data_IF_203647510867
#
_entry.id   IF_203647510867
#
_cell.length_a   1.000
_cell.length_b   1.000
_cell.length_c   1.000
_cell.angle_alpha   90.00
_cell.angle_beta   90.00
_cell.angle_gamma   90.00
#
_symmetry.space_group_name_H-M   'P 1'
#
loop_
_entity.id
_entity.type
_entity.pdbx_description
1 polymer ?
#
# COMPACT_ATOMS: atom_id res chain seq x y z
N UNK A 1 67.80 -37.53 52.85
CA UNK A 1 67.58 -37.81 51.37
C UNK A 1 66.69 -36.71 50.86
N UNK A 2 67.33 -36.11 49.83
CA UNK A 2 66.48 -35.39 48.81
C UNK A 2 66.89 -35.58 47.54
N UNK A 3 66.01 -34.64 47.01
CA UNK A 3 65.39 -34.69 45.51
C UNK A 3 64.11 -35.79 45.24
N UNK A 4 63.15 -35.75 43.80
CA UNK A 4 62.66 -34.50 43.30
C UNK A 4 61.85 -33.85 42.86
N UNK A 5 61.76 -32.64 42.06
CA UNK A 5 60.57 -31.96 41.21
C UNK A 5 59.82 -33.00 40.41
N UNK A 6 58.68 -32.48 40.37
CA UNK A 6 57.66 -32.29 38.79
C UNK A 6 56.57 -31.12 38.59
N UNK A 7 56.74 -29.92 38.38
CA UNK A 7 55.76 -29.28 37.27
C UNK A 7 54.29 -29.35 37.22
N UNK A 8 54.17 -28.12 37.52
CA UNK A 8 52.15 -27.66 36.88
C UNK A 8 52.59 -27.73 35.36
N UNK A 9 51.13 -28.29 34.80
CA UNK A 9 50.39 -27.81 33.79
C UNK A 9 49.13 -26.99 33.67
N UNK A 10 49.06 -26.14 33.76
CA UNK A 10 47.57 -25.42 33.47
C UNK A 10 47.56 -25.65 32.34
N UNK A 11 45.65 -26.33 32.02
CA UNK A 11 44.97 -26.41 31.43
C UNK A 11 44.30 -25.08 30.53
N UNK A 12 45.09 -24.56 29.25
CA UNK A 12 44.87 -23.34 28.49
C UNK A 12 43.65 -23.86 28.08
N UNK A 13 42.47 -23.28 28.37
CA UNK A 13 41.15 -23.57 27.50
C UNK A 13 41.04 -22.94 25.97
N UNK A 14 40.81 -23.63 24.82
CA UNK A 14 40.93 -23.02 23.67
C UNK A 14 39.54 -22.26 23.40
N UNK A 15 39.57 -21.29 23.81
CA UNK A 15 38.39 -20.16 22.80
C UNK A 15 38.42 -19.95 21.80
N UNK A 16 37.46 -21.12 21.15
CA UNK A 16 37.11 -20.68 19.69
C UNK A 16 36.46 -19.79 19.80
N UNK A 17 36.72 -18.57 18.88
CA UNK A 17 36.25 -17.43 18.62
C UNK A 17 35.26 -17.73 17.12
N UNK A 18 34.22 -18.03 17.45
CA UNK A 18 32.99 -17.82 16.21
C UNK A 18 33.38 -16.50 15.67
N UNK A 19 34.36 -16.12 15.03
CA UNK A 19 33.97 -14.74 14.09
C UNK A 19 32.57 -14.85 13.35
N UNK A 20 31.56 -14.13 13.55
CA UNK A 20 30.08 -14.01 12.84
C UNK A 20 30.92 -13.00 12.09
N UNK A 21 31.30 -13.74 10.72
CA UNK A 21 31.33 -12.60 9.60
C UNK A 21 29.97 -12.40 9.58
N UNK A 22 29.87 -10.73 9.60
CA UNK A 22 29.02 -10.10 9.44
C UNK A 22 28.95 -10.24 7.81
N UNK A 23 27.98 -11.09 7.07
CA UNK A 23 27.96 -10.77 5.40
C UNK A 23 27.31 -9.61 5.66
N UNK A 24 27.67 -8.31 5.03
CA UNK A 24 27.32 -7.27 4.92
C UNK A 24 26.80 -7.75 3.16
N UNK A 25 25.46 -8.08 3.26
CA UNK A 25 24.80 -7.14 1.46
C UNK A 25 23.90 -6.40 1.79
N UNK A 26 24.28 -4.75 2.66
CA UNK A 26 23.83 -3.36 2.54
C UNK A 26 24.80 -2.69 1.29
N UNK A 27 23.91 -2.54 0.26
CA UNK A 27 24.44 -1.73 -0.57
C UNK A 27 24.79 -0.44 0.04
N UNK A 28 25.71 0.57 -0.34
CA UNK A 28 26.05 2.04 0.35
C UNK A 28 24.32 2.45 0.17
N UNK A 29 23.86 2.65 2.02
CA UNK A 29 22.82 3.13 1.78
C UNK A 29 22.96 5.06 2.22
N UNK A 30 22.23 5.50 1.90
CA UNK A 30 21.61 7.11 1.22
C UNK A 30 21.13 7.46 2.06
N UNK A 31 21.90 8.18 2.53
CA UNK A 31 20.62 9.59 4.11
C UNK A 31 20.64 11.08 3.76
N UNK A 32 19.61 11.33 3.58
CA UNK A 32 19.02 12.66 3.27
C UNK A 32 18.13 13.25 3.84
N UNK A 33 17.71 14.62 4.08
CA UNK A 33 16.51 15.28 4.16
C UNK A 33 16.02 15.50 3.00
N UNK A 34 14.71 15.23 2.97
CA UNK A 34 13.53 15.61 2.05
C UNK A 34 12.71 17.08 2.57
N UNK A 35 11.81 17.65 1.77
CA UNK A 35 10.81 18.86 2.53
C UNK A 35 10.59 18.50 4.16
N UNK A 36 9.80 16.52 3.94
CA UNK A 36 9.17 16.56 5.46
C UNK A 36 9.78 14.97 5.96
N UNK A 37 10.40 14.30 5.12
CA UNK A 37 11.06 12.72 5.75
C UNK A 37 12.34 13.04 5.66
N UNK A 38 12.94 12.39 6.86
CA UNK A 38 14.80 12.37 7.35
C UNK A 38 14.39 10.53 6.36
N UNK A 39 15.22 10.24 5.23
CA UNK A 39 15.04 9.14 4.28
C UNK A 39 16.38 8.65 4.18
N UNK A 40 16.06 7.37 4.66
CA UNK A 40 17.31 6.05 4.37
C UNK A 40 16.81 4.95 3.58
N UNK A 41 18.08 5.06 2.18
CA UNK A 41 17.76 4.04 1.43
C UNK A 41 18.69 3.60 0.64
N UNK A 42 19.16 2.10 0.08
CA UNK A 42 20.00 1.72 -0.83
C UNK A 42 19.56 1.97 -2.19
N UNK A 43 18.11 2.60 -2.83
CA UNK A 43 17.67 2.79 -4.51
C UNK A 43 18.60 3.83 -5.39
N UNK A 44 18.59 3.61 -6.02
CA UNK A 44 19.53 4.33 -6.80
C UNK A 44 18.71 5.59 -6.86
N UNK A 45 20.05 7.01 -7.20
CA UNK A 45 19.88 8.34 -6.64
C UNK A 45 18.73 9.11 -7.48
N UNK A 46 18.41 8.16 -8.43
CA UNK A 46 16.90 8.92 -9.32
C UNK A 46 15.46 8.85 -8.91
N UNK A 47 15.72 7.48 -8.45
CA UNK A 47 14.65 6.45 -7.50
C UNK A 47 14.83 7.32 -6.12
N UNK A 48 15.40 7.56 -5.65
CA UNK A 48 15.97 8.28 -4.14
C UNK A 48 14.58 9.20 -4.54
N UNK A 49 15.34 9.98 -5.11
CA UNK A 49 15.09 11.73 -5.55
C UNK A 49 13.35 11.60 -6.01
N UNK A 50 12.85 10.69 -6.63
CA UNK A 50 11.83 10.44 -6.78
C UNK A 50 11.01 9.88 -5.77
N UNK A 51 11.29 8.98 -4.98
CA UNK A 51 10.84 9.15 -4.09
C UNK A 51 10.06 10.08 -2.75
N UNK A 52 11.22 10.92 -2.83
CA UNK A 52 11.32 11.82 -1.85
C UNK A 52 10.48 12.73 -2.46
N UNK A 53 10.63 13.06 -3.68
CA UNK A 53 9.36 14.51 -3.93
C UNK A 53 7.53 13.35 -3.86
N UNK A 54 7.54 12.20 -4.03
CA UNK A 54 6.42 11.46 -4.14
C UNK A 54 6.30 11.71 -2.57
N UNK A 55 6.40 11.42 -1.28
CA UNK A 55 6.63 11.25 0.04
C UNK A 55 6.02 13.07 0.41
N UNK A 56 7.01 13.71 0.08
CA UNK A 56 6.57 15.26 0.70
C UNK A 56 5.45 15.19 -0.37
N UNK A 57 4.94 15.33 -1.46
CA UNK A 57 3.67 15.68 -1.96
C UNK A 57 2.32 15.26 -1.14
N UNK A 58 2.77 13.19 -0.87
CA UNK A 58 1.48 13.30 -0.11
C UNK A 58 1.72 13.59 1.70
N UNK A 59 2.73 13.79 2.02
CA UNK A 59 2.57 14.59 3.39
C UNK A 59 2.49 16.25 3.25
N UNK A 60 2.17 17.24 1.99
CA UNK A 60 1.61 18.00 2.02
C UNK A 60 -0.08 17.71 1.97
N UNK A 61 -0.79 17.19 0.96
CA UNK A 61 -1.91 16.23 1.46
C UNK A 61 -2.39 15.82 2.53
N UNK A 62 -1.87 15.49 2.90
CA UNK A 62 -2.24 14.70 5.12
C UNK A 62 -2.68 16.54 5.12
N UNK A 63 -1.42 17.27 4.97
CA UNK A 63 -1.54 18.48 5.89
C UNK A 63 -2.63 19.45 5.61
N UNK A 64 -2.81 19.38 4.29
CA UNK A 64 -3.90 20.55 3.75
C UNK A 64 -5.29 19.66 4.19
N UNK A 65 -5.73 18.26 3.95
CA UNK A 65 -6.55 17.60 4.59
C UNK A 65 -6.82 17.87 6.31
N UNK A 66 -5.59 17.70 7.18
CA UNK A 66 -6.19 17.89 8.41
C UNK A 66 -5.61 19.13 8.71
N UNK A 67 -5.86 20.10 8.13
CA UNK A 67 -5.27 21.37 8.83
C UNK A 67 -5.57 21.70 9.88
N UNK A 68 -6.93 21.45 10.08
CA UNK A 68 -7.90 22.00 10.99
C UNK A 68 -7.33 21.30 12.77
N UNK A 69 -5.98 20.28 12.88
CA UNK A 69 -5.77 19.35 14.03
C UNK A 69 -4.26 19.21 14.05
N UNK A 70 -3.83 20.35 14.96
CA UNK A 70 -2.51 20.92 15.19
C UNK A 70 -1.48 19.65 15.47
N UNK A 71 -0.37 19.80 15.40
CA UNK A 71 0.63 18.34 16.21
C UNK A 71 0.46 18.01 17.19
N UNK A 72 0.75 17.28 17.78
CA UNK A 72 0.48 16.59 19.29
C UNK A 72 2.12 16.40 20.09
N UNK A 73 2.90 16.02 18.66
CA UNK A 73 4.28 15.49 18.66
C UNK A 73 5.27 15.79 17.98
N UNK A 74 6.25 16.14 17.82
CA UNK A 74 7.26 16.91 16.68
C UNK A 74 8.34 15.26 16.51
N UNK A 75 8.27 14.27 16.73
CA UNK A 75 9.03 13.34 16.24
C UNK A 75 9.21 13.95 14.58
N UNK A 76 10.90 13.34 14.37
CA UNK A 76 10.92 13.03 12.81
C UNK A 76 10.08 12.12 11.94
N UNK A 77 9.89 12.13 10.55
CA UNK A 77 9.28 11.46 9.70
C UNK A 77 10.57 10.81 9.48
N UNK A 78 10.54 10.15 9.90
CA UNK A 78 11.39 8.77 9.18
C UNK A 78 11.21 7.47 8.41
N UNK A 79 11.63 7.75 7.18
CA UNK A 79 11.69 7.18 6.28
C UNK A 79 12.91 5.67 5.50
N UNK A 80 12.30 4.64 5.57
CA UNK A 80 13.24 3.36 4.98
C UNK A 80 12.84 2.74 4.16
N UNK A 81 13.52 3.19 2.99
CA UNK A 81 12.86 2.26 1.65
C UNK A 81 14.28 1.46 1.28
N UNK A 82 13.83 0.09 1.24
CA UNK A 82 14.81 -0.45 0.51
C UNK A 82 14.62 -1.75 -0.70
N UNK A 83 15.59 -1.43 -1.23
CA UNK A 83 15.61 -1.90 -2.91
C UNK A 83 14.83 -3.19 -2.88
N UNK A 84 15.43 -4.11 -1.71
CA UNK A 84 14.89 -5.98 -2.33
C UNK A 84 14.39 -5.94 -0.69
N UNK A 85 13.29 -6.73 -1.15
CA UNK A 85 12.27 -7.21 0.46
C UNK A 85 13.23 -7.84 1.29
N UNK A 86 14.57 -8.59 1.16
CA UNK A 86 14.83 -9.35 2.22
C UNK A 86 15.71 -7.96 3.20
N UNK A 87 16.12 -7.03 2.75
CA UNK A 87 16.82 -5.67 3.43
C UNK A 87 15.61 -5.01 4.32
N UNK A 88 14.72 -5.27 3.63
CA UNK A 88 13.64 -4.40 4.56
C UNK A 88 12.98 -5.49 5.80
N UNK A 89 13.13 -6.75 5.60
CA UNK A 89 12.81 -8.23 6.19
C UNK A 89 13.89 -7.96 7.35
N UNK A 90 15.18 -7.77 7.39
CA UNK A 90 16.43 -8.06 8.30
C UNK A 90 16.43 -6.12 8.80
N UNK A 91 15.89 -5.63 8.23
CA UNK A 91 15.98 -3.96 8.88
C UNK A 91 15.19 -4.40 9.91
N UNK A 92 13.71 -4.88 9.79
CA UNK A 92 12.60 -4.83 11.03
C UNK A 92 13.16 -5.34 11.52
N UNK A 93 13.64 -7.12 11.48
CA UNK A 93 14.08 -8.15 12.51
C UNK A 93 14.82 -7.49 13.29
N UNK A 94 16.52 -6.27 13.09
CA UNK A 94 16.52 -5.95 13.80
C UNK A 94 16.10 -4.70 15.40
N UNK A 95 14.83 -4.86 15.14
CA UNK A 95 14.00 -3.87 15.82
C UNK A 95 13.42 -4.95 16.76
N UNK A 96 13.11 -6.44 16.77
CA UNK A 96 12.65 -7.17 16.75
C UNK A 96 11.28 -7.19 16.60
N UNK A 97 10.90 -7.07 15.24
CA UNK A 97 9.65 -7.02 14.52
C UNK A 97 9.48 -7.86 13.59
N UNK A 98 8.40 -8.53 13.65
CA UNK A 98 8.11 -9.73 12.33
C UNK A 98 7.67 -9.36 11.52
N UNK A 99 8.21 -8.63 10.01
CA UNK A 99 7.64 -8.19 9.34
C UNK A 99 7.20 -9.36 7.89
N UNK A 100 6.98 -10.23 8.36
CA UNK A 100 6.59 -11.53 7.32
C UNK A 100 5.28 -11.33 7.15
N UNK A 101 5.24 -11.42 5.70
CA UNK A 101 3.90 -10.74 5.04
C UNK A 101 3.30 -9.68 4.79
N UNK A 102 4.05 -8.54 5.14
CA UNK A 102 3.80 -7.16 5.12
C UNK A 102 4.60 -6.70 3.76
N UNK A 103 4.06 -5.72 3.05
CA UNK A 103 4.66 -4.66 2.44
C UNK A 103 5.10 -3.34 2.42
N UNK A 104 5.02 -3.10 4.13
CA UNK A 104 5.82 -2.08 4.92
C UNK A 104 4.70 -1.87 5.76
N UNK A 105 5.75 -1.18 7.11
CA UNK A 105 5.16 -1.16 8.43
C UNK A 105 5.49 0.02 8.98
N UNK A 106 4.40 1.14 9.23
CA UNK A 106 4.80 2.38 10.83
C UNK A 106 5.05 1.65 11.82
N UNK A 107 6.44 1.94 12.46
CA UNK A 107 6.50 0.87 13.59
C UNK A 107 7.12 2.08 14.82
N UNK A 108 7.08 1.84 15.76
CA UNK A 108 7.50 2.67 17.18
C UNK A 108 8.33 1.45 17.80
N UNK A 109 9.42 1.82 18.11
CA UNK A 109 10.11 1.39 19.45
C UNK A 109 11.34 2.14 20.23
N UNK A 110 11.95 1.80 21.00
CA UNK A 110 12.60 3.12 22.18
C UNK A 110 13.58 3.03 21.81
N UNK A 111 14.04 2.22 20.54
CA UNK A 111 15.70 2.57 19.72
C UNK A 111 15.27 3.82 18.33
N UNK A 112 13.95 3.16 17.35
CA UNK A 112 13.70 3.94 16.69
C UNK A 112 12.26 3.81 16.48
N UNK A 113 11.71 4.75 15.51
CA UNK A 113 10.69 5.20 15.47
C UNK A 113 10.37 5.67 13.70
N UNK A 114 9.45 5.17 12.63
CA UNK A 114 9.36 5.70 11.41
C UNK A 114 8.69 4.73 10.73
N UNK A 115 8.49 4.70 9.28
CA UNK A 115 8.28 3.84 7.79
C UNK A 115 9.27 3.35 7.11
N UNK A 116 9.00 1.95 7.27
CA UNK A 116 9.84 1.35 6.22
C UNK A 116 9.27 0.44 5.12
N UNK A 117 9.30 0.37 4.29
CA UNK A 117 9.24 -0.38 2.61
C UNK A 117 10.18 -0.90 1.91
N UNK A 118 9.86 -1.47 1.07
CA UNK A 118 10.87 -2.04 -0.63
C UNK A 118 10.13 -1.75 -1.09
N UNK A 119 10.95 -1.60 -2.74
CA UNK A 119 10.59 -1.98 -3.77
C UNK A 119 10.33 -3.39 -4.49
N UNK A 120 11.57 -4.24 -4.10
CA UNK A 120 11.67 -5.39 -4.64
C UNK A 120 11.21 -5.96 -5.98
N UNK A 121 10.53 -7.06 -6.20
CA UNK A 121 9.91 -7.31 -7.75
C UNK A 121 8.49 -7.32 -8.02
N UNK A 122 8.12 -6.18 -7.04
CA UNK A 122 6.14 -6.04 -7.07
C UNK A 122 6.15 -4.39 -8.10
N UNK A 123 5.59 -4.09 -8.56
CA UNK A 123 5.33 -2.77 -9.47
C UNK A 123 5.53 -1.47 -8.42
N UNK A 124 5.83 -0.52 -8.39
CA UNK A 124 6.14 0.70 -8.28
C UNK A 124 4.82 1.16 -7.48
N UNK A 125 3.95 1.15 -8.53
CA UNK A 125 2.36 1.57 -7.85
C UNK A 125 2.32 1.08 -6.84
N UNK A 126 2.62 0.05 -6.41
CA UNK A 126 2.03 -1.01 -5.38
C UNK A 126 2.98 -0.32 -4.23
N UNK A 127 4.08 -0.40 -4.24
CA UNK A 127 5.25 0.31 -3.36
C UNK A 127 5.04 1.59 -2.77
N UNK A 128 4.26 3.01 -4.65
CA UNK A 128 3.70 4.11 -3.48
C UNK A 128 2.09 3.92 -2.71
N UNK A 129 1.45 3.23 -3.24
CA UNK A 129 0.37 2.54 -1.89
C UNK A 129 0.67 2.37 -0.78
N UNK A 130 1.54 1.13 -0.81
CA UNK A 130 1.65 1.24 1.06
C UNK A 130 2.80 2.09 1.56
N UNK A 131 3.26 3.29 0.98
CA UNK A 131 4.08 4.51 1.59
C UNK A 131 2.67 5.45 1.69
N UNK A 132 1.78 5.48 1.10
CA UNK A 132 0.59 6.54 1.49
C UNK A 132 -0.12 5.67 2.56
N UNK A 133 -0.45 4.17 2.87
CA UNK A 133 -1.10 3.98 3.78
C UNK A 133 -0.56 4.01 5.22
N UNK A 134 0.87 3.04 4.86
CA UNK A 134 1.85 3.61 6.03
C UNK A 134 2.35 5.37 6.56
N UNK A 135 2.38 5.99 5.93
CA UNK A 135 2.97 7.34 5.77
C UNK A 135 1.43 7.69 6.61
N UNK A 136 0.38 7.22 6.14
CA UNK A 136 -0.93 7.85 6.65
C UNK A 136 -0.71 7.64 8.75
N UNK A 137 -0.82 6.22 8.93
CA UNK A 137 0.00 5.95 10.25
C UNK A 137 0.66 6.90 11.07
N UNK A 138 1.96 7.04 10.41
CA UNK A 138 2.89 7.65 10.82
C UNK A 138 2.19 9.61 11.40
N UNK A 139 1.55 9.72 10.10
CA UNK A 139 0.97 11.16 10.38
C UNK A 139 -0.14 11.02 11.39
N UNK A 140 -1.25 10.31 11.10
CA UNK A 140 -2.06 10.22 12.25
C UNK A 140 -1.29 10.07 13.83
N UNK A 141 -0.56 9.48 14.09
CA UNK A 141 0.40 9.25 15.27
C UNK A 141 0.78 10.66 15.81
N UNK A 142 1.27 11.58 14.47
CA UNK A 142 1.78 13.01 15.33
C UNK A 142 0.91 13.89 15.35
N UNK A 143 -0.85 14.00 14.96
CA UNK A 143 -1.62 14.45 15.09
C UNK A 143 -2.63 14.31 16.17
N UNK A 144 -2.53 12.71 15.91
CA UNK A 144 -3.74 12.11 17.07
C UNK A 144 -3.06 11.68 18.12
N UNK A 145 -2.12 10.59 18.03
CA UNK A 145 -1.74 9.71 18.68
C UNK A 145 -1.92 8.52 18.91
N UNK A 146 -2.15 7.77 20.30
CA UNK A 146 -2.33 6.41 20.46
C UNK A 146 -4.35 6.28 21.04
N UNK A 147 -5.02 7.62 20.96
CA UNK A 147 -6.32 7.56 21.44
C UNK A 147 -6.84 7.08 19.88
N UNK A 148 -6.61 7.26 18.24
CA UNK A 148 -7.24 7.14 17.55
C UNK A 148 -7.56 5.54 17.15
N UNK A 149 -8.91 4.67 17.54
CA UNK A 149 -8.95 3.51 17.66
C UNK A 149 -8.53 2.86 16.31
N UNK A 150 -8.48 1.45 16.39
CA UNK A 150 -7.80 0.62 15.06
C UNK A 150 -8.63 0.65 13.80
N UNK A 151 -9.42 0.21 14.11
CA UNK A 151 -10.62 0.33 12.93
C UNK A 151 -10.40 1.92 11.80
N UNK A 152 -10.34 3.20 12.71
CA UNK A 152 -10.57 4.28 12.01
C UNK A 152 -8.91 4.37 11.88
N UNK A 153 -7.76 4.01 12.23
CA UNK A 153 -6.09 4.48 11.89
C UNK A 153 -6.23 3.70 10.78
N UNK A 154 -6.74 2.28 10.95
CA UNK A 154 -6.84 1.34 9.50
C UNK A 154 -7.28 1.98 7.94
N UNK A 155 -8.54 2.10 8.30
CA UNK A 155 -9.63 2.95 7.57
C UNK A 155 -9.13 3.95 6.92
N UNK A 156 -8.38 4.67 8.02
CA UNK A 156 -8.50 6.32 6.90
C UNK A 156 -6.69 5.94 6.23
N UNK A 157 -5.86 4.63 6.74
CA UNK A 157 -4.83 4.52 6.00
C UNK A 157 -5.33 4.01 4.51
N UNK A 158 -6.11 2.74 4.59
CA UNK A 158 -6.60 2.55 2.90
C UNK A 158 -7.32 3.13 2.33
N UNK A 159 -8.28 4.47 3.21
CA UNK A 159 -8.98 5.29 2.23
C UNK A 159 -8.25 6.27 1.46
N UNK A 160 -6.67 6.45 2.16
CA UNK A 160 -5.79 7.44 1.67
C UNK A 160 -4.67 7.03 0.76
N UNK A 161 -4.85 5.23 0.72
CA UNK A 161 -3.69 4.20 0.09
C UNK A 161 -3.87 4.19 -1.22
N UNK A 162 -5.77 3.84 -1.37
CA UNK A 162 -6.36 4.10 -2.48
C UNK A 162 -6.44 5.57 -3.33
N UNK A 163 -5.87 6.49 -2.92
CA UNK A 163 -5.52 7.54 -3.47
C UNK A 163 -4.54 7.70 -4.79
N UNK A 164 -4.96 8.48 -5.53
CA UNK A 164 -4.07 8.15 -7.15
C UNK A 164 -3.67 9.45 -7.03
N UNK A 165 -2.06 9.85 -7.09
CA UNK A 165 -1.26 11.04 -7.75
C UNK A 165 -1.98 11.02 -9.35
N UNK A 166 -2.00 12.47 -9.58
CA UNK A 166 -2.24 13.09 -10.64
C UNK A 166 -1.52 14.00 -10.96
N UNK A 167 -1.25 14.73 -11.82
CA UNK A 167 -0.49 16.07 -12.19
C UNK A 167 -0.95 17.46 -11.71
N UNK A 168 -2.16 16.94 -10.80
CA UNK A 168 -2.83 18.36 -10.41
C UNK A 168 -2.83 17.82 -8.47
N UNK A 169 -2.30 17.07 -8.32
CA UNK A 169 -2.35 16.39 -7.02
C UNK A 169 -3.05 15.14 -6.24
N UNK A 170 -4.09 14.99 -5.90
CA UNK A 170 -4.45 13.84 -5.05
C UNK A 170 -6.04 13.09 -5.60
N UNK A 171 -6.18 12.11 -6.73
CA UNK A 171 -7.70 12.05 -6.24
C UNK A 171 -8.21 11.10 -5.75
N UNK A 172 -9.37 11.28 -4.77
CA UNK A 172 -9.31 10.40 -3.74
C UNK A 172 -10.48 10.08 -3.58
N UNK A 173 -10.68 9.31 -2.48
CA UNK A 173 -12.49 8.50 -2.46
C UNK A 173 -12.31 7.15 -3.36
N UNK A 174 -11.39 7.35 -3.92
CA UNK A 174 -11.49 5.64 -4.82
C UNK A 174 -11.60 4.64 -4.43
N UNK A 175 -12.54 3.74 -4.88
CA UNK A 175 -12.59 2.19 -4.35
C UNK A 175 -12.31 1.21 -5.67
N UNK A 176 -11.36 0.55 -4.64
CA UNK A 176 -11.01 -0.40 -5.56
C UNK A 176 -11.87 -1.95 -5.94
N UNK A 177 -11.52 -2.43 -6.84
CA UNK A 177 -12.60 -3.39 -7.30
C UNK A 177 -12.64 -4.60 -6.39
N UNK A 178 -11.55 -5.40 -6.06
CA UNK A 178 -11.39 -6.40 -5.12
C UNK A 178 -11.25 -6.33 -3.66
N UNK A 179 -11.67 -5.31 -2.85
CA UNK A 179 -11.92 -4.71 -1.78
C UNK A 179 -13.58 -4.55 -2.01
N UNK A 180 -14.18 -3.87 -2.91
CA UNK A 180 -15.62 -3.75 -2.87
C UNK A 180 -16.48 -4.83 -3.40
N UNK A 181 -15.94 -5.98 -3.53
CA UNK A 181 -16.21 -7.42 -4.11
C UNK A 181 -16.16 -8.85 -3.01
N UNK A 182 -15.03 -8.80 -2.09
CA UNK A 182 -14.73 -9.02 -0.76
C UNK A 182 -16.23 -8.56 -0.11
N UNK A 183 -16.33 -7.64 0.14
CA UNK A 183 -17.45 -6.71 1.18
C UNK A 183 -18.75 -7.38 0.74
N UNK A 184 -18.82 -6.97 -0.74
CA UNK A 184 -20.04 -7.18 -1.25
C UNK A 184 -20.07 -9.03 -1.03
N UNK A 185 -19.24 -9.92 -1.24
CA UNK A 185 -19.58 -11.45 -0.97
C UNK A 185 -19.73 -11.56 0.74
N UNK A 186 -18.95 -10.84 1.54
CA UNK A 186 -19.42 -11.00 2.81
C UNK A 186 -20.79 -10.69 3.43
N UNK A 187 -21.11 -9.43 2.77
CA UNK A 187 -22.26 -8.89 2.94
C UNK A 187 -23.85 -10.06 2.56
N UNK A 188 -23.10 -10.27 1.46
CA UNK A 188 -24.08 -11.66 0.70
C UNK A 188 -24.11 -13.03 1.65
N UNK A 189 -22.90 -13.37 2.14
CA UNK A 189 -22.92 -14.44 2.96
C UNK A 189 -23.51 -14.25 4.59
N UNK A 190 -23.27 -12.93 4.69
CA UNK A 190 -23.59 -12.62 6.18
C UNK A 190 -22.56 -12.85 7.26
N UNK A 191 -21.11 -12.61 6.83
CA UNK A 191 -19.88 -12.75 7.78
C UNK A 191 -19.34 -11.38 7.80
N UNK A 192 -20.10 -9.93 7.62
CA UNK A 192 -19.35 -8.97 7.90
C UNK A 192 -19.67 -9.01 9.35
N UNK A 193 -18.18 -8.15 9.85
CA UNK A 193 -18.15 -8.12 11.55
C UNK A 193 -19.54 -7.14 11.79
N UNK A 194 -20.62 -7.08 12.81
CA UNK A 194 -21.10 -6.06 12.91
C UNK A 194 -20.70 -4.80 13.76
N UNK A 195 -21.19 -3.67 13.08
CA UNK A 195 -20.67 -2.44 12.89
C UNK A 195 -20.03 -2.14 14.58
N UNK A 196 -21.10 -2.27 15.34
CA UNK A 196 -20.64 -1.88 16.77
C UNK A 196 -19.16 -3.10 17.33
N UNK A 197 -19.34 -4.09 17.16
CA UNK A 197 -18.10 -5.10 17.14
C UNK A 197 -16.58 -4.57 16.48
N UNK A 198 -17.19 -3.93 14.98
CA UNK A 198 -15.82 -3.31 14.12
C UNK A 198 -15.23 -1.83 15.35
N UNK A 199 -16.42 -1.14 15.52
CA UNK A 199 -16.03 -0.29 16.18
C UNK A 199 -15.33 -0.01 17.15
N UNK A 200 -16.05 -0.43 18.06
CA UNK A 200 -15.07 -1.14 19.46
C UNK A 200 -13.84 -2.18 19.90
N UNK A 201 -13.64 -2.61 18.74
CA UNK A 201 -12.33 -3.69 18.32
C UNK A 201 -11.62 -3.31 19.00
N UNK A 202 -10.58 -3.52 20.10
CA UNK A 202 -9.10 -3.14 20.85
C UNK A 202 -8.44 -3.85 19.80
N UNK A 203 -7.31 -3.01 19.91
CA UNK A 203 -5.88 -3.49 19.16
C UNK A 203 -5.12 -5.08 19.38
N UNK A 204 -5.72 -5.19 20.32
CA UNK A 204 -5.54 -6.66 20.72
C UNK A 204 -6.38 -7.97 19.98
N UNK A 205 -7.70 -7.88 19.96
CA UNK A 205 -8.34 -8.50 19.26
C UNK A 205 -7.87 -8.29 17.72
N UNK A 206 -8.14 -7.28 17.11
CA UNK A 206 -7.61 -6.87 16.11
C UNK A 206 -6.89 -7.65 15.53
N UNK A 207 -5.22 -7.62 15.99
CA UNK A 207 -4.39 -8.31 15.65
C UNK A 207 -4.48 -9.75 15.82
N UNK A 208 -5.04 -10.52 16.64
CA UNK A 208 -5.70 -12.06 16.78
C UNK A 208 -6.48 -12.27 16.12
N UNK A 209 -7.24 -11.65 15.37
CA UNK A 209 -8.12 -11.90 14.12
C UNK A 209 -7.03 -11.87 12.67
N UNK A 210 -6.14 -10.72 12.89
CA UNK A 210 -5.10 -10.65 11.72
C UNK A 210 -4.60 -12.24 11.67
N UNK A 211 -4.25 -12.53 12.80
CA UNK A 211 -3.50 -14.55 12.90
C UNK A 211 -3.98 -15.47 12.28
N UNK A 212 -5.77 -15.51 12.35
CA UNK A 212 -6.61 -16.66 12.33
C UNK A 212 -6.88 -16.28 10.59
N UNK A 213 -6.40 -15.78 9.99
CA UNK A 213 -6.36 -15.46 8.37
C UNK A 213 -8.14 -15.06 8.17
N UNK A 214 -8.33 -13.93 8.92
CA UNK A 214 -9.55 -12.88 8.84
C UNK A 214 -8.99 -11.27 8.28
N UNK A 215 -7.72 -11.38 8.03
CA UNK A 215 -6.97 -10.28 8.16
C UNK A 215 -7.51 -8.90 6.90
N UNK A 216 -7.97 -9.89 5.55
CA UNK A 216 -8.19 -9.06 4.86
C UNK A 216 -9.36 -7.90 4.68
N UNK A 217 -10.61 -9.16 5.17
CA UNK A 217 -12.00 -8.10 5.63
C UNK A 217 -12.34 -7.36 6.79
N UNK A 218 -11.33 -7.58 7.75
CA UNK A 218 -11.75 -6.17 8.67
C UNK A 218 -10.80 -5.32 8.21
N UNK A 219 -10.13 -4.68 7.59
CA UNK A 219 -9.19 -3.99 6.50
C UNK A 219 -10.31 -3.22 5.66
N UNK A 220 -10.82 -4.26 5.13
CA UNK A 220 -11.51 -3.58 3.71
C UNK A 220 -13.31 -3.23 4.64
N UNK A 221 -13.54 -3.54 5.25
CA UNK A 221 -14.80 -2.98 6.54
C UNK A 221 -14.48 -2.05 7.31
N UNK A 222 -12.88 -1.46 7.41
CA UNK A 222 -12.90 -0.22 8.43
C UNK A 222 -12.65 0.79 7.25
N UNK A 223 -12.19 0.39 5.90
CA UNK A 223 -12.23 1.39 4.90
C UNK A 223 -13.73 1.95 4.22
N UNK A 224 -14.30 0.45 3.98
CA UNK A 224 -15.78 1.03 3.85
C UNK A 224 -16.62 1.81 4.97
N UNK A 225 -16.25 1.82 6.13
CA UNK A 225 -16.91 2.87 7.13
C UNK A 225 -16.29 3.94 6.80
N UNK A 226 -14.77 4.21 6.44
CA UNK A 226 -14.45 5.51 6.72
C UNK A 226 -14.95 6.22 5.39
N UNK A 227 -15.16 5.29 3.95
CA UNK A 227 -15.64 5.88 2.73
C UNK A 227 -17.10 5.68 2.82
N UNK A 228 -17.91 5.36 3.51
CA UNK A 228 -19.54 5.57 3.85
C UNK A 228 -19.36 6.83 4.60
N UNK A 229 -18.66 6.95 5.56
CA UNK A 229 -18.37 8.65 6.52
C UNK A 229 -18.04 9.35 5.36
N UNK A 230 -17.62 9.61 4.34
CA UNK A 230 -17.02 10.52 3.68
C UNK A 230 -17.73 10.73 2.70
N UNK A 231 -18.62 9.92 2.01
CA UNK A 231 -18.91 9.91 0.43
C UNK A 231 -20.50 9.82 0.64
N UNK A 232 -20.59 9.06 1.46
CA UNK A 232 -22.23 8.20 0.83
C UNK A 232 -23.25 9.61 1.00
N UNK A 233 -24.24 9.05 0.40
CA UNK A 233 -25.19 10.37 0.15
C UNK A 233 -24.70 11.79 -0.05
N UNK A 234 -24.09 11.77 -0.75
CA UNK A 234 -23.26 13.19 -1.56
C UNK A 234 -22.62 13.54 -0.07
N UNK A 235 -21.72 13.05 0.73
CA UNK A 235 -20.98 13.13 1.95
C UNK A 235 -21.66 13.59 2.90
N UNK A 236 -22.95 13.13 3.09
CA UNK A 236 -24.27 13.71 4.34
C UNK A 236 -23.50 13.53 5.76
N UNK A 237 -22.70 12.01 5.79
CA UNK A 237 -22.20 11.41 7.14
C UNK A 237 -20.46 12.44 7.53
N UNK A 238 -19.97 13.36 6.22
CA UNK A 238 -18.69 13.60 6.38
C UNK A 238 -18.15 14.22 8.05
N UNK A 239 -19.32 14.88 8.46
CA UNK A 239 -19.53 15.90 9.49
C UNK A 239 -19.43 14.72 11.10
N UNK A 240 -19.52 13.85 10.91
CA UNK A 240 -19.78 12.63 11.93
C UNK A 240 -18.10 11.91 11.93
N UNK A 241 -17.53 11.89 10.77
CA UNK A 241 -16.21 11.59 10.36
C UNK A 241 -15.12 12.57 11.08
N UNK A 242 -15.46 14.15 10.81
CA UNK A 242 -14.51 15.12 11.50
C UNK A 242 -15.14 15.17 12.93
N UNK A 243 -16.37 15.22 13.62
CA UNK A 243 -16.26 15.00 14.90
C UNK A 243 -15.70 13.70 15.67
N UNK A 244 -15.77 13.02 14.76
CA UNK A 244 -15.12 11.32 15.52
C UNK A 244 -13.10 12.19 15.57
N UNK A 245 -12.64 12.36 14.40
CA UNK A 245 -11.34 12.64 14.65
C UNK A 245 -11.10 13.58 15.40
N UNK A 246 -11.94 15.29 15.90
CA UNK A 246 -11.87 16.29 16.51
C UNK A 246 -12.07 15.46 17.98
N UNK A 247 -12.70 14.55 18.51
CA UNK A 247 -12.73 14.20 19.57
C UNK A 247 -11.58 13.11 20.17
N UNK A 248 -11.10 12.41 19.23
CA UNK A 248 -9.92 11.46 19.29
C UNK A 248 -8.76 12.27 18.77
N UNK A 249 -8.68 13.50 18.50
CA UNK A 249 -7.70 14.62 18.62
C UNK A 249 -7.90 15.48 20.04
N UNK A 250 -8.44 15.44 20.69
CA UNK A 250 -8.78 16.42 21.65
C UNK A 250 -8.34 15.18 23.03
N UNK A 251 -8.22 14.22 22.35
CA UNK A 251 -7.93 12.91 23.84
C UNK A 251 -9.07 11.91 24.37
N UNK A 252 -10.47 11.57 23.96
CA UNK A 252 -11.65 11.50 24.31
C UNK A 252 -11.22 9.66 23.91
N UNK A 253 -11.40 8.99 24.67
CA UNK A 253 -11.76 7.45 24.65
C UNK A 253 -12.64 6.71 23.40
N UNK A 254 -12.13 6.13 22.74
CA UNK A 254 -13.04 5.79 21.49
C UNK A 254 -14.62 5.26 21.90
N UNK A 255 -15.21 4.23 23.11
CA UNK A 255 -16.35 4.00 23.56
C UNK A 255 -17.11 5.56 23.67
N UNK A 256 -16.50 6.70 24.36
CA UNK A 256 -17.19 7.47 24.61
C UNK A 256 -17.33 8.39 23.32
N UNK A 257 -16.12 8.09 22.54
CA UNK A 257 -16.14 9.64 21.06
C UNK A 257 -17.50 8.81 20.03
N UNK A 258 -17.29 7.14 19.87
CA UNK A 258 -18.41 6.69 19.25
C UNK A 258 -19.79 6.89 19.94
N UNK A 259 -19.85 6.70 20.96
CA UNK A 259 -21.37 7.11 21.42
C UNK A 259 -22.00 8.36 21.31
N UNK A 260 -21.14 9.34 21.39
CA UNK A 260 -20.97 10.75 21.19
C UNK A 260 -21.56 11.28 19.90
N UNK A 261 -21.35 10.53 19.42
CA UNK A 261 -21.29 11.10 17.74
C UNK A 261 -22.10 10.19 16.87
N UNK A 262 -22.14 8.98 17.12
CA UNK A 262 -23.64 7.89 16.19
C UNK A 262 -24.72 7.87 17.71
N UNK A 263 -24.38 7.18 18.91
CA UNK A 263 -25.24 7.82 20.05
C UNK A 263 -25.08 5.97 20.02
N UNK A 264 -26.30 5.62 20.96
CA UNK A 264 -26.16 4.26 21.72
C UNK A 264 -26.65 3.77 20.62
N UNK A 265 -27.73 3.51 19.64
CA UNK A 265 -27.97 2.29 19.35
C UNK A 265 -27.26 2.61 17.23
N UNK A 266 -26.23 1.93 17.43
CA UNK A 266 -25.77 1.84 15.76
C UNK A 266 -26.56 1.10 14.86
N UNK A 267 -27.94 0.51 14.68
CA UNK A 267 -28.50 -0.38 14.27
C UNK A 267 -28.54 0.53 12.72
N UNK A 268 -29.50 1.61 13.11
CA UNK A 268 -29.44 2.36 11.91
C UNK A 268 -28.60 2.83 10.95
N UNK A 269 -27.21 2.93 11.41
CA UNK A 269 -26.25 3.79 10.89
C UNK A 269 -25.66 1.87 9.67
N UNK A 270 -25.33 1.21 11.00
CA UNK A 270 -24.94 -0.26 10.32
C UNK A 270 -26.26 -0.34 8.94
N UNK A 271 -27.74 -0.51 8.71
CA UNK A 271 -28.31 -0.75 7.77
C UNK A 271 -27.75 0.43 6.48
N UNK A 272 -27.38 1.55 6.87
CA UNK A 272 -27.03 2.92 6.00
C UNK A 272 -25.83 1.85 5.17
N UNK A 273 -24.96 1.91 6.11
CA UNK A 273 -23.79 1.56 5.94
C UNK A 273 -23.82 0.08 5.28
N UNK A 274 -24.59 -0.74 5.37
CA UNK A 274 -24.88 -2.42 4.26
C UNK A 274 -25.22 -1.64 2.80
N UNK A 275 -26.47 -1.15 3.29
CA UNK A 275 -27.00 -0.45 1.94
C UNK A 275 -26.03 0.23 1.14
N UNK A 276 -24.87 0.77 1.64
CA UNK A 276 -23.88 1.72 0.84
C UNK A 276 -22.93 0.55 0.44
N UNK A 277 -22.48 -0.51 1.09
CA UNK A 277 -21.71 -1.04 0.40
C UNK A 277 -22.42 -2.45 -1.07
N UNK A 278 -23.92 -2.46 -0.95
CA UNK A 278 -23.89 -2.83 -1.57
C UNK A 278 -24.09 -2.19 -3.30
N UNK A 279 -24.24 -0.98 -2.59
CA UNK A 279 -24.25 0.24 -3.89
C UNK A 279 -23.21 0.49 -4.36
N UNK A 280 -21.97 0.31 -3.82
CA UNK A 280 -20.56 0.80 -4.13
C UNK A 280 -20.34 0.06 -5.40
N UNK A 281 -19.58 1.11 -6.32
CA UNK A 281 -19.21 0.52 -7.57
C UNK A 281 -17.71 0.61 -7.80
N UNK A 282 -16.74 0.27 -8.16
CA UNK A 282 -15.29 0.07 -8.59
C UNK A 282 -15.05 1.61 -9.16
N UNK A 283 -14.30 2.51 -8.50
CA UNK A 283 -13.77 3.82 -9.29
C UNK A 283 -12.84 3.33 -10.60
N UNK A 284 -13.85 4.24 -11.77
CA UNK A 284 -12.67 4.26 -13.01
C UNK A 284 -11.45 4.23 -13.50
N UNK A 285 -10.72 5.44 -12.71
CA UNK A 285 -9.30 5.49 -12.34
C UNK A 285 -8.65 4.73 -12.01
N UNK A 286 -9.34 3.87 -10.59
CA UNK A 286 -8.81 2.77 -9.92
C UNK A 286 -8.47 1.60 -10.84
N UNK A 287 -9.48 1.27 -11.05
CA UNK A 287 -9.90 0.15 -12.08
C UNK A 287 -8.77 0.14 -13.28
N UNK A 288 -8.45 1.51 -13.96
CA UNK A 288 -7.95 1.72 -15.56
C UNK A 288 -6.37 1.28 -14.77
N UNK A 289 -5.90 2.47 -13.41
CA UNK A 289 -4.30 2.26 -13.04
C UNK A 289 -4.09 0.86 -12.67
N UNK A 290 -4.88 0.04 -11.82
CA UNK A 290 -4.45 -1.56 -12.02
C UNK A 290 -4.37 -2.12 -13.08
N UNK A 291 -5.14 -2.02 -14.17
CA UNK A 291 -5.28 -2.60 -15.41
C UNK A 291 -4.27 -1.96 -16.31
N UNK A 292 -3.96 -0.80 -16.04
CA UNK A 292 -2.61 -0.42 -16.55
C UNK A 292 -1.26 -1.36 -16.23
N UNK A 293 -1.24 -1.56 -14.99
CA UNK A 293 -0.42 -2.30 -14.18
C UNK A 293 0.07 -3.49 -14.56
N UNK A 294 -1.18 -4.21 -14.77
CA UNK A 294 -1.20 -5.23 -15.33
C UNK A 294 -0.67 -5.38 -16.46
N UNK A 295 -0.94 -4.47 -17.76
CA UNK A 295 -0.50 -4.75 -18.88
C UNK A 295 0.50 -4.40 -18.99
N UNK A 296 1.53 -3.23 -18.25
CA UNK A 296 2.70 -3.07 -18.30
C UNK A 296 3.78 -4.29 -18.38
N UNK A 297 3.28 -4.99 -17.27
CA UNK A 297 4.33 -6.12 -17.24
C UNK A 297 3.78 -7.67 -17.93
N UNK A 298 2.45 -7.61 -18.47
CA UNK A 298 2.01 -8.82 -19.72
C UNK A 298 3.38 -7.50 -20.90
N UNK A 299 3.20 -6.59 -21.29
CA UNK A 299 4.08 -5.71 -22.57
C UNK A 299 5.77 -5.95 -21.93
N UNK A 300 6.31 -6.12 -20.58
CA UNK A 300 7.17 -6.04 -20.16
C UNK A 300 7.97 -7.89 -20.58
N UNK A 301 7.59 -8.52 -20.26
CA UNK A 301 7.32 -9.83 -20.55
C UNK A 301 7.15 -10.53 -21.52
N UNK A 302 6.34 -10.02 -22.10
CA UNK A 302 6.14 -10.08 -24.27
C UNK A 302 7.45 -9.43 -24.78
N UNK A 303 8.07 -7.98 -24.06
CA UNK A 303 9.28 -7.91 -24.63
C UNK A 303 11.13 -8.68 -24.40
N UNK A 304 10.88 -8.78 -22.94
CA UNK A 304 12.02 -9.94 -22.82
C UNK A 304 11.99 -11.57 -23.51
N UNK A 305 11.31 -11.53 -24.41
CA UNK A 305 11.17 -12.40 -25.52
C UNK A 305 11.31 -11.90 -27.02
N UNK A 306 11.44 -10.75 -26.96
CA UNK A 306 11.56 -10.46 -28.21
C UNK A 306 10.42 -9.93 -29.27
N UNK A 307 9.17 -9.77 -28.19
CA UNK A 307 7.97 -10.04 -28.66
C UNK A 307 6.96 -8.74 -28.71
N UNK A 308 7.25 -7.56 -29.26
CA UNK A 308 6.50 -6.26 -29.10
C UNK A 308 5.26 -5.96 -30.12
N UNK A 309 4.05 -6.19 -29.72
CA UNK A 309 2.76 -6.06 -30.33
C UNK A 309 2.41 -4.83 -30.23
N UNK A 310 2.45 -4.28 -31.68
CA UNK A 310 2.07 -2.61 -32.02
C UNK A 310 0.59 -2.24 -32.24
N UNK A 311 -0.41 -2.95 -32.23
CA UNK A 311 -2.19 -3.58 -32.22
C UNK A 311 -2.90 -4.35 -31.44
N UNK A 312 -3.64 -4.15 -31.17
CA UNK A 312 -4.42 -4.56 -30.08
C UNK A 312 -4.61 -6.69 -30.46
N UNK A 313 -4.82 -6.38 -32.16
CA UNK A 313 -4.58 -7.78 -32.76
C UNK A 313 -3.47 -8.70 -32.62
N UNK A 314 -2.30 -7.74 -32.83
CA UNK A 314 -0.78 -8.48 -32.28
C UNK A 314 -0.66 -8.63 -31.01
N UNK A 315 -1.09 -7.61 -29.80
CA UNK A 315 -1.06 -8.72 -28.96
C UNK A 315 -2.03 -9.71 -27.85
N UNK A 316 -3.16 -9.95 -28.90
CA UNK A 316 -3.92 -10.79 -28.43
C UNK A 316 -3.30 -12.18 -29.09
N UNK A 317 -2.68 -11.93 -30.32
CA UNK A 317 -2.26 -13.34 -31.00
C UNK A 317 -0.91 -13.61 -30.19
N UNK A 318 -0.16 -12.51 -30.05
CA UNK A 318 1.54 -12.67 -29.00
C UNK A 318 0.78 -13.31 -27.81
N UNK A 319 -0.24 -12.71 -27.07
CA UNK A 319 -1.02 -13.47 -25.56
C UNK A 319 -1.45 -15.59 -25.91
N UNK A 320 -1.50 -15.30 -27.16
CA UNK A 320 -2.36 -16.87 -27.57
C UNK A 320 -1.17 -17.61 -27.62
N UNK A 321 0.39 -17.24 -28.07
CA UNK A 321 1.36 -17.72 -28.69
C UNK A 321 2.18 -18.24 -27.20
N UNK A 322 2.44 -16.49 -26.57
CA UNK A 322 3.23 -17.15 -25.36
C UNK A 322 2.98 -17.36 -23.99
N UNK A 323 1.24 -16.56 -24.04
CA UNK A 323 0.94 -16.29 -22.69
C UNK A 323 1.28 -17.54 -21.47
N UNK A 324 1.16 -18.62 -21.64
CA UNK A 324 1.14 -19.48 -20.63
C UNK A 324 2.84 -19.56 -20.49
N UNK A 325 3.91 -19.06 -21.39
CA UNK A 325 5.03 -19.22 -20.58
C UNK A 325 6.35 -18.17 -20.30
N UNK A 326 4.70 -16.94 -19.76
CA UNK A 326 5.19 -15.33 -19.49
C UNK A 326 5.69 -15.52 -18.28
N UNK A 327 6.88 -15.14 -17.42
CA UNK A 327 7.30 -14.82 -15.78
C UNK A 327 6.76 -12.94 -15.60
N UNK A 328 5.45 -13.26 -15.18
CA UNK A 328 4.48 -12.11 -15.02
C UNK A 328 4.44 -12.49 -13.37
N UNK A 329 4.23 -11.28 -12.70
CA UNK A 329 4.68 -11.25 -11.53
C UNK A 329 3.45 -11.84 -11.08
N UNK A 330 3.19 -13.15 -10.44
CA UNK A 330 2.02 -13.84 -9.81
C UNK A 330 1.79 -12.94 -8.83
N UNK A 331 1.82 -12.38 -7.81
CA UNK A 331 1.33 -12.06 -6.65
C UNK A 331 2.07 -10.21 -6.37
N UNK A 332 0.43 -9.49 -6.55
CA UNK A 332 0.65 -8.35 -5.79
C UNK A 332 0.50 -8.05 -4.66
N UNK A 333 1.10 -7.99 -3.69
CA UNK A 333 1.23 -7.42 -2.52
C UNK A 333 0.55 -6.39 -2.42
N UNK A 334 -0.94 -6.57 -2.00
CA UNK A 334 -1.45 -5.45 -1.26
C UNK A 334 -1.33 -4.83 0.20
N UNK A 335 -1.76 -4.30 0.60
CA UNK A 335 -1.76 -3.73 2.14
C UNK A 335 -2.59 -4.67 2.66
N UNK A 336 -3.77 -5.03 2.15
CA UNK A 336 -5.00 -5.66 2.78
C UNK A 336 -4.54 -7.38 2.72
N UNK A 337 -3.65 -7.88 2.01
CA UNK A 337 -2.88 -9.34 1.76
C UNK A 337 -2.37 -9.50 0.17
N UNK A 338 -2.23 -10.46 0.30
CA UNK A 338 -1.55 -11.07 -1.30
C UNK A 338 -2.86 -10.97 -2.00
N UNK A 339 -2.39 -10.22 -3.32
CA UNK A 339 -3.65 -10.59 -4.43
C UNK A 339 -3.29 -11.02 -5.41
N UNK A 340 -2.69 -12.71 -5.89
CA UNK A 340 -2.41 -13.28 -6.76
C UNK A 340 -2.90 -12.22 -8.17
N UNK A 341 -2.45 -12.10 -8.59
CA UNK A 341 -1.91 -12.09 -10.35
C UNK A 341 -2.08 -13.48 -10.65
N UNK A 342 -3.09 -14.09 -10.68
CA UNK A 342 -3.27 -15.40 -11.98
C UNK A 342 -3.92 -14.90 -13.41
N UNK A 343 -3.09 -14.45 -13.85
CA UNK A 343 -3.97 -14.21 -15.57
C UNK A 343 -4.37 -15.05 -16.06
N UNK A 344 -4.31 -16.43 -15.59
CA UNK A 344 -5.01 -17.56 -16.55
C UNK A 344 -6.52 -17.36 -16.20
N UNK A 345 -6.95 -17.32 -14.59
CA UNK A 345 -8.47 -17.49 -14.45
C UNK A 345 -8.90 -16.27 -14.53
N UNK A 346 -8.36 -15.09 -14.22
CA UNK A 346 -8.92 -13.68 -13.63
C UNK A 346 -9.52 -12.60 -15.23
N UNK A 347 -10.68 -12.45 -15.17
CA UNK A 347 -10.03 -11.89 -16.72
C UNK A 347 -10.46 -10.21 -16.36
N UNK A 348 -9.96 -9.70 -15.08
CA UNK A 348 -10.48 -8.42 -14.71
C UNK A 348 -9.47 -7.53 -15.48
N UNK A 349 -8.48 -7.99 -15.46
CA UNK A 349 -6.94 -7.14 -16.46
C UNK A 349 -7.38 -6.59 -17.95
N UNK A 350 -7.77 -7.34 -17.89
CA UNK A 350 -9.01 -7.08 -19.83
C UNK A 350 -9.83 -6.13 -19.84
N UNK A 351 -10.80 -6.31 -18.39
CA UNK A 351 -12.27 -5.34 -18.80
C UNK A 351 -12.00 -3.74 -18.64
N UNK A 352 -12.27 -3.63 -19.61
CA UNK A 352 -12.54 -1.96 -19.74
C UNK A 352 -12.93 -1.18 -18.87
N UNK A 353 -12.71 -0.43 -17.94
CA UNK A 353 -13.09 0.07 -16.99
C UNK A 353 -14.15 1.39 -17.47
N UNK A 354 -15.38 1.22 -16.89
CA UNK A 354 -16.22 2.44 -17.54
C UNK A 354 -16.50 3.85 -17.02
N UNK A 355 -16.88 4.53 -17.80
CA UNK A 355 -16.89 5.57 -17.06
C UNK A 355 -18.09 6.22 -16.07
N UNK A 356 -17.91 6.68 -14.78
CA UNK A 356 -18.73 6.80 -13.71
C UNK A 356 -20.10 7.73 -14.65
N UNK A 357 -19.57 8.46 -15.01
CA UNK A 357 -20.41 9.67 -15.98
C UNK A 357 -21.48 9.46 -16.45
N UNK A 358 -21.10 8.38 -17.98
CA UNK A 358 -21.58 7.80 -19.07
C UNK A 358 -21.94 6.89 -19.20
N UNK A 359 -21.09 6.08 -18.33
CA UNK A 359 -21.33 4.42 -18.38
C UNK A 359 -21.17 3.81 -19.08
N UNK A 360 -20.12 4.70 -20.04
CA UNK A 360 -19.43 3.71 -21.67
C UNK A 360 -18.12 3.04 -20.80
N UNK A 361 -17.27 2.23 -21.50
CA UNK A 361 -16.69 1.59 -21.20
C UNK A 361 -14.97 2.53 -22.22
N UNK A 362 -14.18 2.48 -21.49
CA UNK A 362 -12.65 3.37 -21.91
C UNK A 362 -12.83 2.47 -23.54
N UNK A 363 -11.80 3.69 -23.98
CA UNK A 363 -11.51 3.10 -25.19
C UNK A 363 -9.73 2.84 -25.34
N UNK A 364 -9.94 1.68 -25.15
CA UNK A 364 -8.08 1.15 -24.82
C UNK A 364 -7.06 1.52 -26.23
N UNK A 365 -6.26 1.81 -26.28
CA UNK A 365 -5.17 2.18 -27.51
C UNK A 365 -3.63 1.74 -27.39
N UNK A 366 -3.21 1.01 -27.95
CA UNK A 366 -1.89 0.80 -28.08
C UNK A 366 -1.04 1.69 -28.89
N UNK A 367 0.51 2.41 -28.46
CA UNK A 367 0.87 3.36 -29.26
C UNK A 367 2.21 3.18 -29.12
N UNK A 368 2.71 2.63 -30.26
CA UNK A 368 4.07 1.72 -30.64
C UNK A 368 5.35 3.00 -30.30
N UNK A 369 6.31 2.65 -29.77
CA UNK A 369 7.44 3.29 -30.16
C UNK A 369 8.43 3.24 -31.39
N UNK A 370 7.52 4.29 -32.05
CA UNK A 370 8.74 4.98 -33.06
C UNK A 370 9.92 4.00 -33.51
N UNK A 371 11.26 4.02 -32.16
CA UNK A 371 12.48 3.51 -32.54
C UNK A 371 12.49 2.52 -32.04
N UNK A 372 11.30 1.68 -31.70
CA UNK A 372 11.60 0.32 -31.54
C UNK A 372 12.55 -0.04 -30.33
N UNK A 373 12.59 0.83 -29.35
CA UNK A 373 13.43 1.10 -28.19
C UNK A 373 12.96 0.23 -26.90
N UNK A 374 11.50 -0.01 -26.69
CA UNK A 374 10.61 0.02 -25.26
C UNK A 374 9.70 -0.54 -25.94
N UNK A 375 8.70 -1.26 -25.25
CA UNK A 375 7.18 -1.57 -25.60
C UNK A 375 6.43 -0.54 -25.72
N UNK A 376 5.47 -1.15 -26.78
CA UNK A 376 4.38 -0.11 -26.91
C UNK A 376 3.48 0.65 -25.68
N UNK A 377 3.33 1.21 -25.24
CA UNK A 377 2.54 2.89 -24.39
C UNK A 377 1.01 2.14 -24.24
N UNK A 378 0.21 2.54 -23.71
CA UNK A 378 -1.35 2.11 -23.63
C UNK A 378 -1.77 3.36 -23.14
N UNK A 379 -3.01 3.83 -23.86
CA UNK A 379 -3.84 4.86 -23.17
C UNK A 379 -5.09 4.41 -22.81
N UNK A 380 -5.70 4.90 -21.95
CA UNK A 380 -7.39 4.44 -21.53
C UNK A 380 -8.03 6.17 -21.74
N UNK A 381 -9.16 6.09 -22.82
CA UNK A 381 -9.45 7.34 -22.99
C UNK A 381 -11.19 6.99 -22.81
N UNK A 382 -11.64 8.51 -22.21
CA UNK A 382 -13.58 8.25 -22.10
C UNK A 382 -14.05 8.19 -20.57
N UNK A 383 -12.53 8.03 -19.54
CA UNK A 383 -12.85 8.68 -18.17
C UNK A 383 -13.05 9.87 -17.84
N UNK A 384 -12.79 10.23 -16.91
CA UNK A 384 -12.79 11.56 -16.37
C UNK A 384 -11.58 11.92 -15.99
N UNK A 385 -10.26 11.33 -16.53
CA UNK A 385 -9.09 11.50 -16.96
C UNK A 385 -8.38 10.75 -18.02
N UNK A 386 -7.38 10.86 -18.88
CA UNK A 386 -6.76 10.74 -19.50
C UNK A 386 -5.59 9.41 -19.01
N UNK A 387 -6.07 8.13 -18.65
CA UNK A 387 -4.94 7.01 -18.21
C UNK A 387 -3.92 6.41 -19.07
N UNK A 388 -2.34 6.60 -18.95
CA UNK A 388 -1.64 6.28 -19.97
C UNK A 388 -0.70 5.27 -19.01
N UNK A 389 -0.11 3.90 -19.51
CA UNK A 389 0.70 3.00 -18.69
C UNK A 389 1.96 3.83 -20.31
N UNK A 390 3.21 4.55 -19.28
CA UNK A 390 4.41 5.08 -19.77
C UNK A 390 5.64 4.65 -19.64
N UNK A 391 6.82 4.61 -19.82
CA UNK A 391 8.23 3.86 -19.78
C UNK A 391 9.40 4.42 -19.36
N UNK A 392 9.47 4.00 -17.99
CA UNK A 392 10.58 4.65 -17.37
C UNK A 392 11.72 3.95 -18.09
N UNK A 393 13.04 4.71 -17.39
CA UNK A 393 14.50 3.68 -17.33
C UNK A 393 14.66 3.42 -15.65
N UNK A 394 14.66 1.83 -15.91
CA UNK A 394 15.81 1.70 -14.53
C UNK A 394 16.69 2.48 -14.37
N UNK A 395 17.57 1.57 -12.98
CA UNK A 395 18.87 1.69 -12.81
C UNK A 395 20.07 1.19 -13.78
N UNK A 396 19.45 0.21 -14.31
CA UNK A 396 19.66 -0.49 -15.32
C UNK A 396 19.95 -0.08 -17.02
N UNK A 397 18.62 1.46 -16.98
CA UNK A 397 18.53 1.46 -18.57
C UNK A 397 17.73 1.04 -18.63
N UNK A 398 16.95 -0.08 -18.49
CA UNK A 398 16.12 -0.89 -19.08
C UNK A 398 14.45 0.16 -18.75
N UNK A 399 13.54 -0.91 -19.74
CA UNK A 399 11.78 -0.19 -19.44
C UNK A 399 11.62 -0.58 -18.20
N UNK A 400 10.80 0.07 -17.28
CA UNK A 400 9.83 0.03 -16.56
C UNK A 400 8.45 0.99 -16.33
N UNK A 401 7.43 -0.50 -16.57
CA UNK A 401 6.36 0.56 -16.66
C UNK A 401 5.74 1.51 -15.39
N UNK A 402 5.26 2.80 -15.75
CA UNK A 402 4.76 3.72 -14.90
C UNK A 402 3.51 3.89 -15.29
N UNK A 403 2.06 4.01 -14.70
CA UNK A 403 0.94 4.19 -14.62
C UNK A 403 0.90 6.03 -14.29
N UNK A 404 0.26 6.64 -15.10
CA UNK A 404 0.30 8.51 -15.23
C UNK A 404 -1.06 8.56 -15.34
N UNK A 405 -1.51 9.32 -14.84
CA UNK A 405 -3.22 9.42 -14.55
C UNK A 405 -3.12 11.60 -14.61
N UNK A 406 -3.01 11.91 -15.78
CA UNK A 406 -3.00 13.30 -16.59
C UNK A 406 -4.49 14.18 -15.93
#
# INVERSE_FOLDING_TARGET
>A
MTMSRTTHLLHLSMLVTFALSAVAFAGDQRRFKSGAYDITTDLPEEKAAELARHMDAVHAEYTRRFAKFGKRNAEPLRLWVFETQQGYMEFLAGHEINAIGSSGMFFRRDDASGLASFLGNRPESKMYETLRHEGMHQFLYQRIGDTLPTWLNEGMAEWFGYALQTERGFEMGLADAHAIARLQRALEADTLLPLESLLTMSHREWNERVRSGSAGGQYDQAWSVVHFLAYADGGRYAGMLDQLLGLFWQGYDAPRAIRMVFGTDLSPMESKWKDYIESLEPDELYAARDMLDAWGHVLLALDSIGVRPKTLDEFDAALAEHGHGLDIPRTLMTTSGELELILESDAWWRSLPKSAKTGRAAVLRLIPDRRGRQPSSVELRGLKRLVRLEWKKNGEGKPSPSVVVH
#
